data_IF_629608286954
#
_entry.id   IF_629608286954
#
_cell.length_a   1.000
_cell.length_b   1.000
_cell.length_c   1.000
_cell.angle_alpha   90.00
_cell.angle_beta   90.00
_cell.angle_gamma   90.00
#
_symmetry.space_group_name_H-M   'P 1'
#
loop_
_entity.id
_entity.type
_entity.pdbx_description
1 polymer ?
#
# COMPACT_ATOMS: atom_id res chain seq x y z
N UNK A 1 -44.17 -20.05 -86.06
CA UNK A 1 -43.00 -19.62 -85.01
C UNK A 1 -41.77 -19.21 -85.97
N UNK A 2 -41.75 -17.83 -85.86
CA UNK A 2 -41.10 -16.50 -86.49
C UNK A 2 -39.41 -16.50 -85.48
N UNK A 3 -38.71 -17.00 -85.36
CA UNK A 3 -37.48 -16.64 -84.56
C UNK A 3 -37.06 -15.01 -84.41
N UNK A 4 -37.41 -14.17 -83.45
CA UNK A 4 -36.35 -12.94 -83.27
C UNK A 4 -35.43 -13.13 -83.21
N UNK A 5 -34.25 -13.26 -83.83
CA UNK A 5 -33.28 -12.96 -83.49
C UNK A 5 -32.56 -11.33 -83.26
N UNK A 6 -32.05 -11.01 -82.12
CA UNK A 6 -31.11 -10.14 -81.51
C UNK A 6 -30.83 -9.16 -82.81
N UNK A 7 -30.99 -7.86 -82.74
CA UNK A 7 -30.33 -7.12 -83.97
C UNK A 7 -28.95 -7.47 -83.66
N UNK A 8 -27.88 -7.86 -84.31
CA UNK A 8 -26.56 -7.62 -83.98
C UNK A 8 -25.77 -6.48 -84.04
N UNK A 9 -26.61 -4.90 -84.94
CA UNK A 9 -25.76 -3.86 -84.79
C UNK A 9 -25.91 -3.31 -83.38
N UNK A 10 -26.82 -3.44 -82.73
CA UNK A 10 -27.30 -2.95 -81.38
C UNK A 10 -26.45 -3.32 -80.45
N UNK A 11 -26.17 -4.70 -80.33
CA UNK A 11 -24.95 -5.52 -79.71
C UNK A 11 -23.76 -4.59 -80.13
N UNK A 12 -23.40 -4.32 -81.24
CA UNK A 12 -22.19 -4.59 -81.84
C UNK A 12 -21.89 -2.92 -81.57
N UNK A 13 -23.00 -1.99 -81.30
CA UNK A 13 -22.77 -0.29 -80.88
C UNK A 13 -22.06 -0.31 -79.49
N UNK A 14 -23.27 -0.81 -78.76
CA UNK A 14 -23.01 -1.50 -77.43
C UNK A 14 -21.49 -1.49 -77.27
N UNK A 15 -21.32 -2.87 -77.62
CA UNK A 15 -19.32 -2.89 -77.46
C UNK A 15 -18.31 -2.43 -77.18
N UNK A 16 -18.88 -1.91 -78.73
CA UNK A 16 -17.76 -0.31 -79.23
C UNK A 16 -18.12 0.80 -77.98
N UNK A 17 -19.09 1.26 -77.36
CA UNK A 17 -19.11 2.08 -76.73
C UNK A 17 -18.33 1.46 -75.10
N UNK A 18 -18.66 0.17 -74.77
CA UNK A 18 -17.68 -0.54 -73.90
C UNK A 18 -16.39 -0.48 -74.05
N UNK A 19 -15.81 -0.84 -75.35
CA UNK A 19 -14.46 -0.60 -75.87
C UNK A 19 -13.82 0.29 -75.72
N UNK A 20 -14.81 1.51 -75.91
CA UNK A 20 -14.21 2.86 -75.98
C UNK A 20 -13.88 3.02 -74.33
N UNK A 21 -15.03 2.91 -73.43
CA UNK A 21 -15.11 3.86 -72.55
C UNK A 21 -13.95 2.70 -71.63
N UNK A 22 -13.02 1.15 -72.01
CA UNK A 22 -12.40 0.61 -71.81
C UNK A 22 -10.97 0.88 -72.09
N UNK A 23 -10.90 1.32 -73.11
CA UNK A 23 -9.64 2.24 -74.33
C UNK A 23 -9.37 3.76 -73.23
N UNK A 24 -10.35 4.11 -73.22
CA UNK A 24 -10.63 5.46 -72.02
C UNK A 24 -10.01 5.15 -71.09
N UNK A 25 -10.37 4.17 -69.78
CA UNK A 25 -9.82 4.21 -68.96
C UNK A 25 -8.48 3.58 -68.85
N UNK A 26 -8.46 3.03 -69.63
CA UNK A 26 -7.13 2.38 -69.83
C UNK A 26 -5.88 3.15 -70.24
N UNK A 27 -6.30 3.93 -71.22
CA UNK A 27 -5.36 4.78 -71.44
C UNK A 27 -5.32 6.09 -70.28
N UNK A 28 -5.97 6.54 -69.60
CA UNK A 28 -5.82 6.79 -68.03
C UNK A 28 -5.51 6.70 -67.43
N UNK A 29 -5.09 5.11 -67.01
CA UNK A 29 -4.41 4.22 -66.12
C UNK A 29 -2.67 4.40 -66.54
N UNK A 30 -2.61 4.16 -68.02
CA UNK A 30 -1.29 4.74 -68.44
C UNK A 30 -0.83 5.55 -68.76
N UNK A 31 -1.25 6.38 -68.88
CA UNK A 31 -1.14 7.94 -68.35
C UNK A 31 -0.46 8.26 -66.79
N UNK A 32 -1.12 7.64 -66.35
CA UNK A 32 -1.07 7.36 -64.28
C UNK A 32 -0.16 6.92 -64.03
N UNK A 33 0.92 6.48 -63.36
CA UNK A 33 1.70 5.08 -62.50
C UNK A 33 0.66 5.12 -61.60
N UNK A 34 1.49 3.86 -60.76
CA UNK A 34 0.59 3.86 -59.34
C UNK A 34 0.46 4.74 -58.48
N UNK A 35 1.68 5.65 -58.51
CA UNK A 35 2.70 7.17 -57.54
C UNK A 35 1.06 8.22 -57.67
N UNK A 36 1.24 8.18 -59.10
CA UNK A 36 0.36 9.23 -59.62
C UNK A 36 -1.06 9.00 -59.34
N UNK A 37 -1.71 7.87 -59.53
CA UNK A 37 -3.09 7.33 -58.86
C UNK A 37 -3.15 7.13 -57.40
N UNK A 38 -2.46 7.28 -56.82
CA UNK A 38 -2.23 6.96 -55.24
C UNK A 38 -2.37 8.37 -54.99
N UNK A 39 -1.70 9.46 -55.52
CA UNK A 39 -1.79 10.82 -55.45
C UNK A 39 -2.90 11.69 -55.55
N UNK A 40 -3.77 11.27 -56.15
CA UNK A 40 -4.61 12.13 -56.88
C UNK A 40 -6.11 11.20 -55.87
N UNK A 41 -5.76 9.78 -55.26
CA UNK A 41 -6.84 9.52 -54.23
C UNK A 41 -6.76 10.34 -53.15
N UNK A 42 -5.51 10.75 -52.69
CA UNK A 42 -4.88 11.03 -51.79
C UNK A 42 -5.62 12.47 -51.90
N UNK A 43 -5.17 13.05 -53.03
CA UNK A 43 -5.86 14.74 -53.21
C UNK A 43 -7.55 14.95 -53.15
N UNK A 44 -8.31 13.83 -53.88
CA UNK A 44 -9.73 13.49 -53.45
C UNK A 44 -10.05 13.31 -52.14
N UNK A 45 -9.85 12.23 -51.23
CA UNK A 45 -9.86 12.30 -50.15
C UNK A 45 -9.91 13.58 -48.91
N UNK A 46 -7.99 14.19 -49.18
CA UNK A 46 -7.87 15.50 -48.25
C UNK A 46 -9.19 16.87 -48.71
N UNK A 47 -9.52 16.72 -50.10
CA UNK A 47 -10.93 17.53 -50.28
C UNK A 47 -12.08 17.18 -49.76
N UNK A 48 -12.60 16.07 -49.67
CA UNK A 48 -13.77 15.48 -49.42
C UNK A 48 -13.13 15.67 -47.62
N UNK A 49 -12.02 15.78 -46.88
CA UNK A 49 -12.41 15.46 -45.49
C UNK A 49 -11.94 17.43 -45.25
N UNK A 50 -11.23 18.56 -45.86
CA UNK A 50 -11.33 19.73 -45.99
C UNK A 50 -13.04 20.34 -45.97
N UNK A 51 -13.55 19.65 -47.04
CA UNK A 51 -14.95 20.14 -46.94
C UNK A 51 -16.00 19.70 -45.66
N UNK A 52 -15.67 18.42 -45.46
CA UNK A 52 -16.79 17.87 -44.39
C UNK A 52 -16.20 19.02 -42.67
N UNK A 53 -14.87 19.15 -43.04
CA UNK A 53 -14.39 20.35 -41.63
C UNK A 53 -14.89 21.51 -41.96
N UNK A 54 -15.17 22.20 -43.27
CA UNK A 54 -15.67 23.45 -43.48
C UNK A 54 -17.33 23.47 -43.13
N UNK A 55 -17.86 21.95 -43.60
CA UNK A 55 -19.61 22.18 -42.98
C UNK A 55 -19.67 21.71 -41.68
N UNK A 56 -18.45 21.53 -41.19
CA UNK A 56 -18.46 20.74 -39.30
C UNK A 56 -18.43 22.78 -39.07
N UNK A 57 -17.82 23.36 -39.37
CA UNK A 57 -17.80 24.88 -39.07
C UNK A 57 -18.94 25.76 -39.40
N UNK A 58 -19.77 25.77 -40.31
CA UNK A 58 -20.31 26.02 -41.12
C UNK A 58 -21.68 25.52 -40.29
N UNK A 59 -22.41 24.53 -40.26
CA UNK A 59 -23.39 23.91 -39.71
C UNK A 59 -24.05 24.84 -38.14
N UNK A 60 -22.81 24.88 -37.44
CA UNK A 60 -23.74 25.78 -36.25
C UNK A 60 -24.26 26.77 -36.67
N UNK A 61 -23.69 27.82 -37.68
CA UNK A 61 -24.40 29.04 -38.11
C UNK A 61 -25.72 29.05 -38.71
N UNK A 62 -25.60 27.87 -39.72
CA UNK A 62 -26.98 27.79 -40.57
C UNK A 62 -27.78 27.32 -39.80
N UNK A 63 -27.64 26.02 -38.85
CA UNK A 63 -28.82 25.73 -37.65
C UNK A 63 -29.06 27.03 -36.81
N UNK A 64 -28.64 27.70 -36.87
CA UNK A 64 -29.20 28.89 -36.06
C UNK A 64 -30.02 30.18 -36.34
N UNK A 65 -29.58 30.63 -37.99
CA UNK A 65 -30.00 30.91 -38.80
C UNK A 65 -31.55 30.46 -38.94
N UNK A 66 -31.82 28.80 -39.37
CA UNK A 66 -32.73 27.98 -39.57
C UNK A 66 -33.96 28.27 -38.70
N UNK A 67 -33.43 28.01 -37.76
CA UNK A 67 -33.73 28.19 -35.84
C UNK A 67 -34.27 29.45 -35.82
N UNK A 68 -33.83 30.45 -36.04
CA UNK A 68 -34.34 31.86 -36.03
C UNK A 68 -35.68 31.72 -37.31
N UNK A 69 -34.91 31.41 -38.69
CA UNK A 69 -36.24 31.91 -39.72
C UNK A 69 -37.59 31.33 -39.06
N UNK A 70 -37.50 29.82 -38.21
CA UNK A 70 -38.48 28.83 -38.31
C UNK A 70 -39.58 29.80 -36.88
N UNK A 71 -38.60 30.22 -36.01
CA UNK A 71 -39.53 30.76 -34.93
C UNK A 71 -40.12 31.78 -35.11
N UNK A 72 -39.63 33.31 -35.69
CA UNK A 72 -40.17 34.40 -36.14
C UNK A 72 -41.21 34.22 -37.01
N UNK A 73 -41.50 32.63 -38.38
CA UNK A 73 -42.30 32.96 -38.49
C UNK A 73 -43.60 32.24 -37.97
N UNK A 74 -43.44 31.56 -36.98
CA UNK A 74 -44.28 31.19 -36.08
C UNK A 74 -45.22 31.67 -34.69
N UNK A 75 -43.63 32.60 -34.56
CA UNK A 75 -44.67 33.80 -33.66
C UNK A 75 -44.07 35.00 -33.59
N UNK A 76 -43.81 35.61 -34.41
CA UNK A 76 -43.29 36.83 -34.92
C UNK A 76 -42.30 37.25 -34.39
N UNK A 77 -41.48 38.54 -34.94
CA UNK A 77 -40.08 38.50 -34.22
C UNK A 77 -40.14 38.59 -32.14
N UNK A 78 -40.48 39.14 -31.82
CA UNK A 78 -41.03 39.52 -31.08
C UNK A 78 -41.19 37.99 -29.91
N UNK A 79 -41.66 37.18 -30.33
CA UNK A 79 -41.88 35.68 -29.57
C UNK A 79 -40.47 34.75 -29.84
N UNK A 80 -39.88 35.03 -30.85
CA UNK A 80 -38.56 34.71 -31.27
C UNK A 80 -37.65 35.48 -29.94
N UNK A 81 -37.30 37.01 -30.10
CA UNK A 81 -36.55 37.31 -28.93
C UNK A 81 -37.28 37.14 -27.57
N UNK A 82 -38.12 36.38 -27.08
CA UNK A 82 -38.56 36.04 -25.81
C UNK A 82 -38.15 34.26 -25.49
N UNK A 83 -38.02 33.62 -26.82
CA UNK A 83 -37.63 32.61 -26.76
C UNK A 83 -36.47 32.24 -26.68
N UNK A 84 -35.81 33.16 -26.85
CA UNK A 84 -34.51 33.36 -26.58
C UNK A 84 -34.12 33.86 -25.71
N UNK A 85 -34.68 34.75 -25.03
CA UNK A 85 -34.42 35.01 -24.06
C UNK A 85 -34.36 34.09 -22.77
N UNK A 86 -35.78 33.62 -23.15
CA UNK A 86 -35.96 32.27 -22.13
C UNK A 86 -35.07 31.43 -22.02
N UNK A 87 -34.64 31.07 -23.44
CA UNK A 87 -33.34 29.39 -23.43
C UNK A 87 -32.08 30.35 -22.85
N UNK A 88 -31.61 31.71 -22.97
CA UNK A 88 -30.09 32.32 -22.43
C UNK A 88 -30.50 32.41 -20.77
N UNK A 89 -31.46 32.92 -20.11
CA UNK A 89 -32.01 32.63 -19.07
C UNK A 89 -31.88 31.09 -18.74
N UNK A 90 -32.43 30.19 -19.10
CA UNK A 90 -32.23 28.72 -18.66
C UNK A 90 -30.79 28.61 -18.54
N UNK A 91 -29.84 28.51 -19.73
CA UNK A 91 -28.54 27.85 -19.60
C UNK A 91 -27.50 28.66 -18.75
N UNK A 92 -27.83 30.31 -18.38
CA UNK A 92 -27.53 30.69 -16.96
C UNK A 92 -27.68 30.18 -16.25
N UNK A 93 -28.79 30.24 -15.43
CA UNK A 93 -29.42 29.31 -14.34
C UNK A 93 -28.31 28.01 -14.35
N UNK A 94 -28.33 27.25 -15.42
CA UNK A 94 -27.78 25.84 -15.35
C UNK A 94 -26.28 25.87 -14.97
N UNK A 95 -25.73 27.34 -15.98
CA UNK A 95 -24.21 27.24 -15.13
C UNK A 95 -24.02 28.21 -14.04
N UNK A 96 -24.50 28.84 -13.14
CA UNK A 96 -24.86 29.47 -12.08
C UNK A 96 -25.13 28.20 -10.95
N UNK A 97 -25.69 27.34 -11.18
CA UNK A 97 -25.70 26.16 -10.59
C UNK A 97 -24.60 25.04 -10.72
N UNK A 98 -24.52 24.92 -11.86
CA UNK A 98 -23.23 24.27 -12.07
C UNK A 98 -21.96 25.26 -10.98
N UNK A 99 -21.86 26.41 -10.94
CA UNK A 99 -20.81 26.93 -10.50
C UNK A 99 -20.98 26.72 -8.94
N UNK A 100 -22.70 26.81 -8.18
CA UNK A 100 -22.65 26.82 -6.65
C UNK A 100 -22.70 25.13 -6.12
N UNK A 101 -22.75 24.50 -7.05
CA UNK A 101 -23.01 22.75 -6.83
C UNK A 101 -21.95 22.22 -6.78
N UNK A 102 -20.84 22.49 -8.12
CA UNK A 102 -19.37 22.05 -8.15
C UNK A 102 -18.41 22.45 -7.86
N UNK A 103 -18.41 24.03 -8.69
CA UNK A 103 -16.58 24.54 -8.33
C UNK A 103 -16.85 25.18 -7.33
N UNK A 104 -17.67 25.93 -6.32
CA UNK A 104 -17.94 26.55 -4.90
C UNK A 104 -16.95 25.03 -4.27
N UNK A 105 -17.52 24.03 -4.06
CA UNK A 105 -17.32 22.55 -3.27
C UNK A 105 -16.00 22.66 -3.62
N UNK A 106 -15.84 22.47 -4.82
CA UNK A 106 -14.24 22.32 -5.24
C UNK A 106 -13.23 23.02 -4.94
N UNK A 107 -13.34 24.57 -4.29
CA UNK A 107 -12.80 25.80 -4.24
C UNK A 107 -12.51 25.54 -2.73
N UNK A 108 -13.75 25.00 -1.67
CA UNK A 108 -13.29 24.64 -0.27
C UNK A 108 -12.98 23.61 -0.26
N UNK A 109 -13.09 22.02 -0.91
CA UNK A 109 -12.44 21.36 -0.82
C UNK A 109 -10.57 21.83 -0.80
N UNK A 110 -10.02 22.45 -2.29
CA UNK A 110 -9.00 22.59 -2.44
C UNK A 110 -8.02 23.54 -1.22
N UNK A 111 -8.90 24.62 -0.53
CA UNK A 111 -8.74 25.31 0.62
C UNK A 111 -8.40 24.57 1.94
N UNK A 112 -9.08 23.69 1.77
CA UNK A 112 -8.83 22.30 3.13
C UNK A 112 -7.88 22.15 2.52
N UNK A 113 -7.37 21.07 1.57
CA UNK A 113 -6.43 20.48 1.06
C UNK A 113 -5.29 21.12 1.35
N UNK A 114 -5.06 22.50 0.53
CA UNK A 114 -3.85 23.78 0.80
C UNK A 114 -3.45 23.37 2.31
N UNK A 115 -4.65 23.82 3.34
CA UNK A 115 -3.89 24.41 4.42
C UNK A 115 -3.95 22.87 5.36
N UNK A 116 -4.30 21.51 5.24
CA UNK A 116 -3.52 20.36 5.53
C UNK A 116 -2.70 20.19 5.16
N UNK A 117 -2.11 20.77 3.75
CA UNK A 117 -0.41 20.58 3.20
C UNK A 117 0.51 21.07 4.41
N UNK A 118 0.07 22.99 4.53
CA UNK A 118 0.42 23.90 5.22
C UNK A 118 0.88 23.03 6.63
N UNK A 119 0.03 22.46 7.30
CA UNK A 119 0.01 21.97 8.64
C UNK A 119 1.25 20.68 8.38
N UNK A 120 0.79 20.30 7.58
CA UNK A 120 1.95 18.61 7.95
C UNK A 120 3.08 19.38 7.04
N UNK A 121 3.44 20.17 6.49
CA UNK A 121 4.69 21.12 6.25
C UNK A 121 5.27 21.74 7.37
N UNK A 122 4.46 22.37 8.20
CA UNK A 122 5.06 22.94 9.60
C UNK A 122 5.38 21.56 10.35
N UNK A 123 4.39 20.49 10.74
CA UNK A 123 4.74 19.38 11.26
C UNK A 123 5.93 18.73 11.44
N UNK A 124 6.48 18.38 9.96
CA UNK A 124 7.59 18.00 9.27
C UNK A 124 8.97 18.63 9.23
N UNK A 125 8.92 20.16 9.47
CA UNK A 125 9.99 20.91 9.67
C UNK A 125 10.27 21.33 11.18
N UNK A 126 9.05 20.67 12.00
CA UNK A 126 9.34 20.34 13.35
C UNK A 126 10.31 18.89 13.95
N UNK A 127 9.49 18.33 13.49
CA UNK A 127 10.29 16.74 13.46
C UNK A 127 11.56 16.78 12.87
N UNK A 128 11.81 17.34 11.59
CA UNK A 128 13.27 17.46 11.12
C UNK A 128 13.91 18.34 12.16
N UNK A 129 13.26 19.93 12.77
CA UNK A 129 14.69 20.42 13.79
C UNK A 129 14.23 19.77 15.22
N UNK A 130 13.87 18.65 15.92
CA UNK A 130 13.75 17.83 16.62
C UNK A 130 14.75 16.52 16.45
N UNK A 131 14.87 15.64 15.24
CA UNK A 131 15.97 14.70 15.28
C UNK A 131 16.86 15.69 15.46
N UNK A 132 17.41 16.96 14.31
CA UNK A 132 18.57 17.60 14.98
C UNK A 132 19.22 17.59 15.73
N UNK A 133 18.59 17.94 16.62
CA UNK A 133 18.52 18.13 18.04
C UNK A 133 19.31 16.82 19.12
N UNK A 134 17.91 15.96 18.30
CA UNK A 134 18.34 14.60 19.62
C UNK A 134 19.62 14.29 19.05
N UNK A 135 19.97 14.10 17.34
CA UNK A 135 21.45 13.59 16.98
C UNK A 135 22.66 14.38 17.49
N UNK A 136 22.36 15.66 17.25
CA UNK A 136 23.19 16.80 18.42
C UNK A 136 23.68 16.19 20.03
N UNK A 137 22.51 16.03 20.86
CA UNK A 137 22.33 15.32 22.10
C UNK A 137 23.19 13.98 22.23
N UNK A 138 22.54 13.11 21.43
CA UNK A 138 23.36 11.63 21.10
C UNK A 138 24.90 11.94 20.64
N UNK A 139 25.51 13.10 19.94
CA UNK A 139 27.05 12.92 19.83
C UNK A 139 27.75 13.43 21.11
N UNK A 140 27.20 14.68 21.60
CA UNK A 140 27.27 15.02 22.63
C UNK A 140 27.70 14.19 23.95
N UNK A 141 26.42 13.11 24.34
CA UNK A 141 26.69 12.22 24.99
C UNK A 141 28.02 10.70 24.93
N UNK A 142 27.28 10.80 23.73
CA UNK A 142 29.08 9.47 23.29
C UNK A 142 30.36 10.76 23.63
N UNK A 143 30.20 11.82 22.87
CA UNK A 143 31.45 12.58 23.65
C UNK A 143 31.89 12.46 24.91
N UNK A 144 30.71 12.76 25.50
CA UNK A 144 31.15 12.98 27.44
C UNK A 144 31.23 11.70 28.11
N UNK A 145 30.61 10.61 27.31
CA UNK A 145 31.11 9.31 27.87
C UNK A 145 32.35 8.88 27.25
N UNK A 146 33.03 9.15 26.20
CA UNK A 146 34.17 8.84 25.49
C UNK A 146 35.35 9.59 26.75
N UNK A 147 35.04 11.15 26.97
CA UNK A 147 36.20 11.94 28.17
C UNK A 147 36.18 11.18 29.22
N UNK A 148 34.63 10.96 29.71
CA UNK A 148 34.22 10.20 31.12
C UNK A 148 35.80 9.06 31.15
N UNK A 149 35.33 8.09 29.80
CA UNK A 149 36.21 6.90 30.22
C UNK A 149 37.34 7.36 30.23
N UNK A 150 38.07 8.15 29.19
CA UNK A 150 39.91 8.35 29.15
C UNK A 150 39.91 9.19 30.77
N UNK A 151 38.80 10.15 31.19
CA UNK A 151 39.39 10.25 32.67
C UNK A 151 38.92 9.95 33.95
N UNK A 152 37.92 9.26 33.87
CA UNK A 152 38.05 7.79 34.93
C UNK A 152 38.04 6.36 34.51
N UNK A 153 39.00 5.95 34.90
CA UNK A 153 39.01 4.27 35.13
C UNK A 153 38.17 3.47 35.66
N UNK A 154 37.17 4.00 36.55
CA UNK A 154 36.39 3.65 36.90
C UNK A 154 34.83 2.94 36.19
N UNK A 155 34.72 3.45 34.88
CA UNK A 155 33.83 2.57 33.88
C UNK A 155 34.45 1.22 33.38
N UNK A 156 35.51 1.17 33.26
CA UNK A 156 36.35 -0.18 33.01
C UNK A 156 36.19 -1.19 34.88
N UNK A 157 36.04 -0.48 35.83
CA UNK A 157 35.97 -1.79 37.18
C UNK A 157 34.67 -1.90 37.12
N UNK A 158 33.78 -1.16 36.58
CA UNK A 158 31.78 -1.52 37.05
C UNK A 158 31.41 -2.50 36.15
N UNK A 159 32.03 -2.06 34.49
CA UNK A 159 31.70 -3.20 33.24
C UNK A 159 32.36 -4.33 33.92
N UNK A 160 33.61 -4.13 35.20
CA UNK A 160 34.01 -5.94 34.94
C UNK A 160 33.26 -6.58 36.17
N UNK A 161 32.62 -5.90 37.34
CA UNK A 161 32.08 -6.20 37.99
C UNK A 161 30.94 -7.14 37.45
N UNK A 162 30.46 -6.28 37.17
CA UNK A 162 28.62 -7.15 36.06
C UNK A 162 29.18 -8.29 35.06
N UNK A 163 30.65 -8.17 34.63
CA UNK A 163 30.91 -9.31 33.73
C UNK A 163 30.86 -10.51 34.95
N UNK A 164 31.71 -9.79 35.83
CA UNK A 164 31.98 -11.48 37.28
C UNK A 164 30.51 -11.94 37.65
N UNK A 165 29.51 -10.43 38.28
CA UNK A 165 28.35 -11.10 38.46
C UNK A 165 27.41 -12.08 37.36
N UNK A 166 27.37 -12.11 36.53
CA UNK A 166 26.90 -12.33 35.28
C UNK A 166 27.58 -13.80 35.23
N UNK A 167 28.87 -13.78 35.12
CA UNK A 167 30.10 -15.14 34.58
C UNK A 167 29.22 -16.71 36.18
N UNK A 168 29.00 -15.32 37.51
CA UNK A 168 28.85 -16.21 38.92
C UNK A 168 27.41 -16.71 38.65
N UNK A 169 26.72 -15.76 38.06
CA UNK A 169 25.04 -16.65 37.62
C UNK A 169 24.53 -17.45 36.85
N UNK A 170 25.37 -17.32 35.23
CA UNK A 170 25.32 -18.34 34.37
C UNK A 170 25.85 -19.73 34.77
N UNK A 171 27.05 -19.72 35.61
CA UNK A 171 28.12 -21.11 36.85
C UNK A 171 26.87 -21.33 37.31
N UNK A 172 25.95 -20.68 38.03
CA UNK A 172 24.98 -21.07 39.27
C UNK A 172 23.81 -21.70 38.13
N UNK A 173 23.60 -21.02 37.48
CA UNK A 173 22.18 -22.06 36.46
C UNK A 173 22.61 -23.06 35.78
N UNK A 174 23.80 -23.35 35.57
CA UNK A 174 24.29 -24.27 34.47
C UNK A 174 24.64 -25.75 36.18
N UNK A 175 25.25 -25.45 37.26
CA UNK A 175 25.12 -26.33 37.96
C UNK A 175 23.69 -26.74 38.99
N UNK A 176 22.63 -25.72 38.48
CA UNK A 176 21.09 -26.17 38.93
C UNK A 176 20.83 -27.22 37.90
N UNK A 177 20.97 -26.65 36.88
CA UNK A 177 20.23 -27.24 35.53
C UNK A 177 21.33 -29.22 35.51
N UNK A 178 22.55 -28.85 35.71
CA UNK A 178 23.48 -30.22 36.34
C UNK A 178 22.65 -30.80 37.12
N UNK A 179 22.23 -30.60 38.38
CA UNK A 179 21.92 -31.23 39.51
C UNK A 179 20.22 -31.50 39.18
N UNK A 180 19.51 -31.14 38.33
CA UNK A 180 18.30 -31.19 38.09
C UNK A 180 18.23 -32.56 37.12
N UNK A 181 19.23 -32.49 36.42
CA UNK A 181 19.42 -33.75 35.36
C UNK A 181 19.82 -35.47 36.53
N UNK A 182 20.31 -34.83 37.06
CA UNK A 182 21.14 -35.92 37.95
C UNK A 182 20.02 -36.26 38.90
N UNK A 183 19.41 -35.56 39.36
CA UNK A 183 18.39 -36.10 40.21
C UNK A 183 16.43 -36.80 39.47
N UNK A 184 16.58 -36.51 37.90
CA UNK A 184 15.67 -37.17 37.38
C UNK A 184 16.10 -38.31 37.04
N UNK A 185 17.41 -38.86 36.69
CA UNK A 185 18.27 -40.33 36.39
C UNK A 185 18.13 -40.85 37.82
N UNK A 186 18.62 -40.57 38.66
CA UNK A 186 18.36 -41.08 40.16
C UNK A 186 16.32 -41.48 40.11
N UNK A 187 15.69 -40.62 39.86
CA UNK A 187 14.51 -40.77 40.31
C UNK A 187 14.11 -42.13 39.49
N UNK A 188 14.46 -41.91 37.89
CA UNK A 188 14.07 -42.98 37.15
C UNK A 188 14.51 -44.39 37.99
N UNK A 189 15.60 -44.03 38.04
CA UNK A 189 16.31 -45.62 38.80
C UNK A 189 15.48 -46.11 40.33
N UNK A 190 15.38 -44.81 41.09
CA UNK A 190 14.54 -45.10 42.47
C UNK A 190 13.05 -46.06 41.79
N UNK A 191 12.44 -45.21 40.75
CA UNK A 191 10.87 -45.72 40.45
C UNK A 191 11.17 -47.46 39.66
N UNK A 192 12.48 -47.73 39.10
CA UNK A 192 12.54 -49.41 38.35
C UNK A 192 12.67 -50.05 39.77
N UNK A 193 13.80 -49.64 40.53
CA UNK A 193 13.56 -50.01 42.09
C UNK A 193 12.84 -50.70 42.62
N UNK A 194 11.52 -49.73 43.04
CA UNK A 194 10.38 -49.44 43.74
C UNK A 194 9.12 -50.20 42.90
N UNK A 195 9.35 -50.87 41.78
CA UNK A 195 8.54 -51.73 41.11
C UNK A 195 9.32 -53.46 41.14
N UNK A 196 10.84 -53.10 40.89
CA UNK A 196 11.21 -54.49 41.07
C UNK A 196 11.58 -55.23 42.54
N UNK A 197 11.16 -54.63 43.37
CA UNK A 197 11.31 -54.86 44.96
C UNK A 197 9.84 -55.21 45.29
N UNK A 198 9.51 -56.74 45.11
CA UNK A 198 8.02 -57.07 45.56
C UNK A 198 8.13 -57.04 47.12
N UNK A 199 8.21 -55.40 47.68
CA UNK A 199 7.57 -55.10 49.03
C UNK A 199 6.08 -54.93 48.96
N UNK A 200 5.60 -55.37 49.97
CA UNK A 200 4.02 -55.05 50.42
C UNK A 200 3.33 -53.99 50.33
N UNK A 201 4.11 -52.82 49.71
CA UNK A 201 3.72 -51.17 49.40
C UNK A 201 2.49 -51.22 48.44
N UNK A 202 0.92 -51.67 48.67
CA UNK A 202 0.22 -51.48 47.50
C UNK A 202 0.51 -50.46 46.26
N UNK A 203 0.05 -50.76 45.45
CA UNK A 203 0.59 -49.84 44.07
C UNK A 203 -0.08 -48.79 44.05
N UNK A 204 -1.10 -47.76 44.24
CA UNK A 204 -1.39 -46.86 44.83
C UNK A 204 -0.59 -45.85 45.45
N UNK A 205 -0.27 -46.31 46.42
CA UNK A 205 1.01 -45.78 47.19
C UNK A 205 2.01 -45.42 46.27
N UNK A 206 2.67 -46.26 45.52
CA UNK A 206 3.96 -46.35 44.57
C UNK A 206 3.79 -45.16 43.64
N UNK A 207 2.51 -44.80 42.89
CA UNK A 207 2.19 -43.82 42.12
C UNK A 207 2.38 -42.59 42.71
N UNK A 208 1.54 -42.54 44.20
CA UNK A 208 1.61 -40.84 44.47
C UNK A 208 2.78 -41.03 45.11
N UNK A 209 4.26 -41.88 45.70
CA UNK A 209 5.28 -41.33 45.53
C UNK A 209 6.23 -40.78 44.51
N UNK A 210 5.70 -41.26 43.14
CA UNK A 210 6.21 -41.27 41.84
C UNK A 210 6.03 -39.43 41.87
N UNK A 211 5.23 -39.45 40.93
CA UNK A 211 4.20 -38.03 41.16
C UNK A 211 4.61 -36.86 42.20
N UNK A 212 4.57 -37.62 43.52
CA UNK A 212 5.40 -36.63 44.73
C UNK A 212 6.63 -36.07 44.14
N UNK A 213 7.68 -36.88 43.92
CA UNK A 213 9.22 -36.91 44.04
C UNK A 213 9.11 -36.13 42.59
N UNK A 214 8.05 -36.61 41.37
CA UNK A 214 8.21 -35.66 40.25
C UNK A 214 8.23 -34.02 40.09
N UNK A 215 7.32 -33.69 41.09
CA UNK A 215 7.29 -32.22 41.67
C UNK A 215 8.02 -31.61 42.47
N UNK A 216 8.65 -32.54 43.16
CA UNK A 216 9.66 -32.59 44.12
C UNK A 216 10.20 -30.82 43.88
N UNK A 217 11.02 -30.74 42.57
CA UNK A 217 11.77 -29.42 42.07
C UNK A 217 11.33 -28.35 42.32
N UNK A 218 9.89 -28.19 41.90
CA UNK A 218 9.07 -27.23 41.94
C UNK A 218 8.79 -26.78 43.13
N UNK A 219 8.62 -27.02 44.06
CA UNK A 219 8.08 -26.86 45.38
C UNK A 219 9.32 -26.95 46.58
N UNK A 220 10.78 -27.54 45.86
CA UNK A 220 11.88 -27.61 46.93
C UNK A 220 12.21 -26.15 46.92
N UNK A 221 12.75 -25.29 46.14
CA UNK A 221 13.03 -23.85 46.04
C UNK A 221 11.99 -23.18 46.99
N UNK A 222 10.61 -23.11 46.99
CA UNK A 222 9.88 -22.57 48.13
C UNK A 222 10.60 -23.06 49.75
N UNK A 223 10.61 -24.37 49.69
CA UNK A 223 10.63 -24.93 50.94
C UNK A 223 12.25 -24.41 51.58
N UNK A 224 12.50 -24.49 50.24
CA UNK A 224 15.12 -23.90 51.15
C UNK A 224 14.41 -22.44 51.34
N UNK A 225 14.36 -21.58 50.45
CA UNK A 225 13.90 -20.12 51.49
C UNK A 225 13.20 -20.09 52.34
N UNK A 226 12.40 -20.66 52.94
CA UNK A 226 11.74 -20.51 54.11
C UNK A 226 12.34 -21.26 55.14
N UNK A 227 13.18 -22.48 55.15
CA UNK A 227 14.04 -23.12 55.96
C UNK A 227 15.44 -22.08 56.38
N UNK A 228 15.78 -21.68 55.10
CA UNK A 228 17.06 -20.65 55.37
C UNK A 228 16.20 -19.28 56.25
N UNK A 229 15.10 -18.51 55.99
CA UNK A 229 14.44 -17.64 56.52
C UNK A 229 14.82 -18.09 57.81
N UNK A 230 14.04 -19.58 58.31
CA UNK A 230 13.96 -19.53 60.00
C UNK A 230 15.39 -19.49 60.42
N UNK A 231 16.04 -20.12 59.90
CA UNK A 231 17.53 -20.38 60.40
C UNK A 231 18.39 -18.89 60.32
N UNK A 232 18.10 -18.43 59.32
CA UNK A 232 18.26 -16.98 59.48
C UNK A 232 17.60 -16.30 60.78
N UNK A 233 16.56 -16.05 61.40
CA UNK A 233 15.56 -15.70 62.17
C UNK A 233 16.32 -16.20 63.44
N UNK A 234 16.86 -17.39 63.42
CA UNK A 234 16.90 -18.21 64.63
C UNK A 234 18.86 -17.72 64.89
N UNK A 235 19.25 -17.35 63.67
CA UNK A 235 20.95 -17.23 64.13
C UNK A 235 20.94 -15.84 64.79
N UNK A 236 19.65 -14.86 64.39
CA UNK A 236 19.13 -13.52 64.91
C UNK A 236 19.33 -13.40 66.41
N UNK A 237 18.46 -14.43 67.22
CA UNK A 237 18.34 -15.09 68.44
C UNK A 237 19.87 -15.28 69.27
N UNK A 238 20.73 -15.45 68.47
CA UNK A 238 21.71 -16.27 69.07
C UNK A 238 22.32 -15.15 69.28
N UNK A 239 23.40 -14.84 70.70
CA UNK A 239 24.21 -13.52 70.42
C UNK A 239 25.28 -13.64 69.69
N UNK A 240 25.09 -13.21 68.52
CA UNK A 240 26.53 -12.77 67.64
C UNK A 240 27.90 -12.19 68.46
N UNK A 241 29.09 -12.58 68.29
CA UNK A 241 30.04 -12.32 68.96
C UNK A 241 30.71 -11.41 67.76
N UNK A 242 30.98 -10.45 68.49
CA UNK A 242 31.41 -9.11 67.57
C UNK A 242 32.79 -9.05 66.38
N UNK A 243 33.39 -10.37 66.68
CA UNK A 243 34.69 -10.64 66.30
C UNK A 243 34.46 -11.94 64.83
N UNK A 244 33.38 -12.28 64.43
CA UNK A 244 33.05 -13.13 63.29
C UNK A 244 31.70 -12.95 62.54
N UNK A 245 31.75 -11.14 62.19
CA UNK A 245 30.89 -10.69 60.99
C UNK A 245 31.67 -11.12 59.59
N UNK A 246 32.03 -12.41 59.00
CA UNK A 246 32.20 -12.29 57.32
C UNK A 246 30.78 -11.53 56.65
#
# INVERSE_FOLDING_TARGET
MATNTPDISEQLNKTIEQINTYIENSAEQLRCGPDCQALEATQQLKEKYEAAKTNLESAPGEYQTAKKNYYTYIMGQTGYDEYIKNNLTAQSNNIETNINTVINPLILEMKNLNDSYKTSYSSYTYLRKLDEKYNGEINELKQNIQEAAVTTGDVTTNDRKTFYEKQNYDALISYYKFSLWVFYLLLIVFTFLLFAMNRSIGIVKKLLFIVFFFFFPFFSTDITLWIIRIFYNFTELLPSNVYTKI
#
